data_IF_366135301434
#
_entry.id   IF_366135301434
#
_cell.length_a   1.000
_cell.length_b   1.000
_cell.length_c   1.000
_cell.angle_alpha   90.00
_cell.angle_beta   90.00
_cell.angle_gamma   90.00
#
_symmetry.space_group_name_H-M   'P 1'
#
loop_
_entity.id
_entity.type
_entity.pdbx_description
1 polymer ?
#
# COMPACT_ATOMS: atom_id res chain seq x y z
N UNK A 1 -38.00 -14.72 -7.42
CA UNK A 1 -38.36 -13.72 -6.39
C UNK A 1 -36.05 -13.74 -7.13
N UNK A 2 -35.99 -12.62 -7.70
CA UNK A 2 -34.83 -12.26 -8.34
C UNK A 2 -33.60 -12.27 -7.09
N UNK A 3 -33.19 -13.02 -7.28
CA UNK A 3 -31.42 -12.54 -6.38
C UNK A 3 -31.13 -11.16 -6.49
N UNK A 4 -30.53 -10.76 -4.98
CA UNK A 4 -30.30 -9.37 -4.95
C UNK A 4 -28.58 -9.59 -4.60
N UNK A 5 -28.04 -8.99 -5.42
CA UNK A 5 -26.64 -8.84 -5.11
C UNK A 5 -26.50 -7.41 -4.48
N UNK A 6 -25.77 -7.22 -3.63
CA UNK A 6 -25.63 -6.08 -2.88
C UNK A 6 -24.08 -5.65 -2.73
N UNK A 7 -23.69 -4.40 -3.31
CA UNK A 7 -22.52 -4.11 -2.85
C UNK A 7 -22.22 -2.94 -1.82
N UNK A 8 -21.52 -3.36 -0.66
CA UNK A 8 -21.40 -2.41 0.54
C UNK A 8 -19.70 -2.03 1.06
N UNK A 9 -19.44 -0.11 0.55
CA UNK A 9 -18.45 0.69 0.74
C UNK A 9 -18.12 0.54 2.21
N UNK A 10 -17.86 0.07 2.92
CA UNK A 10 -17.42 -0.11 4.32
C UNK A 10 -16.57 1.42 4.58
N UNK A 11 -15.32 1.56 3.71
CA UNK A 11 -14.59 2.26 4.22
C UNK A 11 -14.25 2.88 2.76
N UNK A 12 -13.49 4.21 2.73
CA UNK A 12 -12.52 4.00 1.21
C UNK A 12 -13.34 5.59 0.26
N UNK A 13 -14.40 5.48 0.97
CA UNK A 13 -15.02 6.79 -0.27
C UNK A 13 -14.83 7.93 0.15
N UNK A 14 -14.57 8.29 0.83
CA UNK A 14 -14.02 10.06 1.62
C UNK A 14 -13.18 9.78 2.34
N UNK A 15 -11.89 8.75 2.43
CA UNK A 15 -10.90 8.82 3.05
C UNK A 15 -10.15 7.90 1.94
N UNK A 16 -8.59 8.30 1.99
CA UNK A 16 -7.10 7.35 1.98
C UNK A 16 -7.36 6.85 3.10
N UNK A 17 -7.25 4.98 2.42
CA UNK A 17 -6.92 3.63 3.29
C UNK A 17 -7.91 3.14 3.85
N UNK A 18 -7.98 2.17 4.96
CA UNK A 18 -9.19 1.61 5.68
C UNK A 18 -10.12 0.84 4.53
N UNK A 19 -9.70 0.56 3.73
CA UNK A 19 -10.03 -0.04 2.41
C UNK A 19 -11.06 -1.06 3.01
N UNK A 20 -12.22 -1.46 2.52
CA UNK A 20 -13.02 -2.64 3.02
C UNK A 20 -14.40 -2.53 2.01
N UNK A 21 -14.02 -3.17 1.22
CA UNK A 21 -15.62 -3.23 0.14
C UNK A 21 -16.39 -4.85 0.42
N UNK A 22 -17.76 -5.09 0.38
CA UNK A 22 -18.60 -6.25 0.54
C UNK A 22 -18.90 -6.43 -0.27
N UNK A 23 -19.38 -8.06 -0.71
CA UNK A 23 -19.79 -8.13 -1.81
C UNK A 23 -20.89 -8.81 -1.34
N UNK A 24 -22.25 -9.52 -1.33
CA UNK A 24 -23.27 -10.02 -0.95
C UNK A 24 -24.18 -10.55 -1.86
N UNK A 25 -24.42 -11.85 -2.07
CA UNK A 25 -25.60 -12.41 -2.52
C UNK A 25 -26.32 -13.04 -1.37
N UNK A 26 -27.28 -13.74 -1.86
CA UNK A 26 -28.17 -14.97 -1.05
C UNK A 26 -27.57 -15.80 -0.76
N UNK A 27 -26.43 -16.46 -1.13
CA UNK A 27 -25.92 -17.57 -1.06
C UNK A 27 -24.48 -17.48 -0.36
N UNK A 28 -23.35 -16.04 -0.68
CA UNK A 28 -22.22 -15.97 0.02
C UNK A 28 -22.26 -14.39 0.00
N UNK A 29 -21.27 -14.36 1.10
CA UNK A 29 -21.11 -12.80 1.74
C UNK A 29 -19.03 -13.03 1.51
N UNK A 30 -18.64 -11.70 0.51
CA UNK A 30 -17.31 -12.11 0.65
C UNK A 30 -16.98 -10.47 1.03
N UNK A 31 -15.83 -10.38 1.46
CA UNK A 31 -14.91 -9.21 1.58
C UNK A 31 -13.72 -8.62 0.75
N UNK A 32 -13.71 -7.81 0.35
CA UNK A 32 -12.25 -7.54 -0.73
C UNK A 32 -11.40 -5.91 0.05
N UNK A 33 -10.72 -6.59 0.64
CA UNK A 33 -9.77 -5.62 1.78
C UNK A 33 -10.13 -5.50 3.63
N UNK A 34 -9.76 -5.51 4.30
CA UNK A 34 -9.97 -4.94 5.59
C UNK A 34 -8.80 -4.49 6.35
N UNK A 35 -9.23 -3.15 5.76
CA UNK A 35 -7.95 -1.96 6.11
C UNK A 35 -8.23 -1.43 7.19
N UNK A 36 -7.47 -0.67 8.14
CA UNK A 36 -6.91 -0.17 9.22
C UNK A 36 -6.93 1.11 8.37
N UNK A 37 -7.52 2.32 8.97
CA UNK A 37 -7.56 3.97 8.69
C UNK A 37 -6.22 4.44 8.76
N UNK A 38 -5.28 5.01 7.94
CA UNK A 38 -4.12 5.90 8.00
C UNK A 38 -3.96 6.98 9.18
N UNK A 39 -5.16 6.70 9.43
CA UNK A 39 -4.67 7.90 11.28
C UNK A 39 -5.51 7.39 12.07
N UNK A 40 -5.66 5.75 12.35
CA UNK A 40 -5.41 4.69 13.31
C UNK A 40 -5.42 5.42 14.76
N UNK A 41 -3.89 5.41 14.60
CA UNK A 41 -3.16 6.13 16.13
C UNK A 41 -3.71 7.36 16.64
N UNK A 42 -4.37 8.40 15.62
CA UNK A 42 -4.34 9.68 16.27
C UNK A 42 -5.52 9.49 16.87
N UNK A 43 -6.14 8.86 16.74
CA UNK A 43 -7.56 8.70 17.24
C UNK A 43 -7.72 8.59 18.70
N UNK A 44 -8.65 8.63 19.52
CA UNK A 44 -9.18 8.49 20.97
C UNK A 44 -9.07 6.79 21.29
N UNK A 45 -8.56 6.22 22.03
CA UNK A 45 -9.08 4.88 22.59
C UNK A 45 -10.51 4.51 22.67
N UNK A 46 -11.32 6.00 23.09
CA UNK A 46 -12.66 5.20 22.35
C UNK A 46 -13.48 4.91 20.92
N UNK A 47 -12.65 6.34 20.09
CA UNK A 47 -13.27 5.96 18.40
C UNK A 47 -11.84 4.70 17.94
N UNK A 48 -10.86 4.52 18.37
CA UNK A 48 -10.45 3.17 18.01
C UNK A 48 -10.67 1.67 18.25
N UNK A 49 -11.74 1.87 19.91
CA UNK A 49 -12.41 0.88 20.05
C UNK A 49 -14.22 0.80 18.67
N UNK A 50 -14.61 1.81 19.23
CA UNK A 50 -15.41 1.68 18.12
C UNK A 50 -14.85 1.70 16.53
N UNK A 51 -14.16 2.28 15.85
CA UNK A 51 -13.35 1.47 14.31
C UNK A 51 -13.37 0.19 14.62
N UNK A 52 -12.84 -0.43 15.62
CA UNK A 52 -12.22 -1.76 15.69
C UNK A 52 -13.52 -2.85 15.81
N UNK A 53 -14.68 -2.59 16.65
CA UNK A 53 -16.08 -2.64 16.71
C UNK A 53 -16.54 -3.11 15.45
N UNK A 54 -16.82 -1.83 14.59
CA UNK A 54 -17.20 -1.62 13.45
C UNK A 54 -16.95 -2.87 12.74
N UNK A 55 -15.39 -3.03 12.47
CA UNK A 55 -14.64 -4.39 11.24
C UNK A 55 -14.91 -5.06 12.04
N UNK A 56 -15.03 -5.65 13.04
CA UNK A 56 -15.78 -6.75 13.16
C UNK A 56 -16.94 -7.10 13.57
N UNK A 57 -17.79 -6.30 13.11
CA UNK A 57 -19.18 -6.00 12.83
C UNK A 57 -19.27 -6.83 11.18
N UNK A 58 -18.39 -6.43 10.18
CA UNK A 58 -18.20 -6.08 8.49
C UNK A 58 -18.20 -7.92 8.73
N UNK A 59 -17.13 -8.48 9.66
CA UNK A 59 -16.71 -9.79 9.62
C UNK A 59 -17.29 -10.82 9.76
N UNK A 60 -18.59 -10.77 10.15
CA UNK A 60 -19.84 -11.49 10.94
C UNK A 60 -20.26 -12.29 9.24
N UNK A 61 -20.17 -13.35 9.43
CA UNK A 61 -20.79 -14.21 8.44
C UNK A 61 -19.82 -14.04 6.64
N UNK A 62 -18.46 -14.02 6.86
CA UNK A 62 -17.95 -13.81 5.81
C UNK A 62 -17.57 -15.13 5.68
N UNK A 63 -17.74 -15.30 3.93
CA UNK A 63 -17.35 -16.81 3.51
C UNK A 63 -15.85 -16.93 2.63
N UNK A 64 -15.39 -15.75 2.51
CA UNK A 64 -13.50 -15.15 1.81
C UNK A 64 -13.68 -14.01 2.02
N UNK A 65 -12.36 -13.80 2.18
CA UNK A 65 -11.81 -12.26 2.07
C UNK A 65 -10.53 -12.35 0.93
N UNK A 66 -10.49 -11.57 -0.23
CA UNK A 66 -9.82 -10.89 -0.98
C UNK A 66 -9.06 -9.70 -0.92
N UNK A 67 -7.89 -10.34 -0.71
CA UNK A 67 -6.57 -8.91 -0.59
C UNK A 67 -5.85 -8.61 -1.60
N UNK A 68 -5.89 -7.48 -1.92
CA UNK A 68 -5.73 -6.88 -2.94
C UNK A 68 -3.84 -6.61 -2.92
N UNK A 69 -3.47 -6.00 -1.37
CA UNK A 69 -2.01 -6.44 -1.17
C UNK A 69 -1.86 -5.73 0.22
N UNK A 70 -0.13 -5.73 0.96
CA UNK A 70 -0.06 -6.02 1.93
C UNK A 70 0.64 -4.24 2.81
N UNK A 71 -0.33 -3.57 2.53
CA UNK A 71 -0.19 -2.42 3.31
C UNK A 71 -1.33 -2.34 4.19
N UNK A 72 -0.87 -1.81 5.67
CA UNK A 72 -1.72 -1.91 6.39
C UNK A 72 -3.30 -1.72 6.70
N UNK A 73 -3.03 -0.12 5.75
CA UNK A 73 -4.75 0.55 5.53
C UNK A 73 -5.53 -0.68 4.55
N UNK A 74 -4.82 -1.84 4.04
CA UNK A 74 -6.00 -3.10 3.05
C UNK A 74 -5.79 -4.03 4.22
N UNK A 75 -4.90 -3.94 4.79
CA UNK A 75 -5.00 -5.34 5.75
C UNK A 75 -5.19 -5.66 7.28
N UNK A 76 -5.28 -4.51 8.08
CA UNK A 76 -4.84 -3.98 8.99
C UNK A 76 -5.83 -4.61 10.12
N UNK A 77 -6.55 -5.00 10.17
CA UNK A 77 -8.01 -5.53 10.78
C UNK A 77 -8.17 -7.01 10.41
N UNK A 78 -7.45 -8.04 9.50
CA UNK A 78 -7.10 -9.19 9.35
C UNK A 78 -7.14 -10.32 11.02
N UNK A 79 -6.85 -9.58 11.79
CA UNK A 79 -7.05 -10.41 12.96
C UNK A 79 -7.90 -10.13 13.41
N UNK A 80 -9.40 -9.97 12.96
CA UNK A 80 -10.71 -9.97 13.41
C UNK A 80 -11.59 -10.95 12.66
N UNK A 81 -11.04 -11.55 11.40
CA UNK A 81 -11.43 -12.84 11.14
C UNK A 81 -11.87 -13.76 11.94
N UNK A 82 -13.05 -14.02 11.77
CA UNK A 82 -13.43 -15.57 12.01
C UNK A 82 -11.73 -16.54 12.01
N UNK A 83 -10.82 -17.91 12.96
CA UNK A 83 -10.88 -18.39 12.64
C UNK A 83 -11.00 -19.23 11.52
N UNK A 84 -9.55 -19.77 10.65
CA UNK A 84 -9.83 -20.73 9.59
C UNK A 84 -10.90 -20.20 8.37
N UNK A 85 -11.09 -19.13 8.13
CA UNK A 85 -11.76 -17.80 7.11
C UNK A 85 -10.91 -18.07 5.80
N UNK A 86 -11.24 -18.49 4.57
CA UNK A 86 -10.72 -18.66 3.71
C UNK A 86 -9.93 -17.51 3.35
N UNK A 87 -8.81 -17.10 3.15
CA UNK A 87 -8.45 -15.59 2.59
C UNK A 87 -7.25 -15.60 0.90
N UNK A 88 -7.62 -14.85 0.06
CA UNK A 88 -7.15 -15.23 -1.37
C UNK A 88 -6.00 -14.01 -1.68
N UNK A 89 -5.18 -14.27 -1.77
CA UNK A 89 -3.78 -12.93 -2.27
C UNK A 89 -3.27 -13.97 -3.26
N UNK A 90 -2.00 -12.96 -3.59
CA UNK A 90 -1.26 -13.52 -4.35
C UNK A 90 -0.04 -13.99 -3.33
N UNK A 91 0.59 -15.13 -3.81
CA UNK A 91 1.77 -15.47 -2.89
C UNK A 91 2.79 -14.65 -2.57
N UNK A 92 2.96 -13.29 -3.32
CA UNK A 92 3.89 -12.24 -2.89
C UNK A 92 3.18 -11.65 -1.81
N UNK A 93 2.30 -11.12 -2.19
CA UNK A 93 1.18 -10.90 -1.29
C UNK A 93 1.34 -11.65 0.91
N UNK A 94 0.88 -12.85 0.38
CA UNK A 94 1.47 -13.80 1.43
C UNK A 94 2.57 -13.90 2.21
N UNK A 95 3.71 -13.60 1.34
CA UNK A 95 5.13 -13.26 1.72
C UNK A 95 5.38 -12.09 2.49
N UNK A 96 4.94 -10.92 2.22
CA UNK A 96 5.22 -9.65 2.36
C UNK A 96 4.51 -10.08 4.01
N UNK A 97 3.45 -10.63 4.23
CA UNK A 97 2.54 -10.47 5.41
C UNK A 97 3.24 -11.05 6.73
N UNK A 98 3.79 -12.46 6.36
CA UNK A 98 4.81 -13.40 7.11
C UNK A 98 6.08 -12.26 7.48
N UNK A 99 6.01 -11.55 6.70
CA UNK A 99 7.37 -10.99 7.30
C UNK A 99 7.27 -9.43 8.34
N UNK A 100 6.14 -9.49 8.94
CA UNK A 100 5.22 -8.93 10.14
C UNK A 100 5.43 -9.73 11.21
N UNK A 101 5.18 -11.01 11.17
CA UNK A 101 5.67 -11.99 11.92
C UNK A 101 7.32 -12.06 12.07
N UNK A 102 8.23 -11.27 11.52
CA UNK A 102 9.46 -10.84 12.18
C UNK A 102 9.76 -10.31 13.51
N UNK A 103 9.09 -9.14 13.50
CA UNK A 103 8.85 -8.17 14.13
C UNK A 103 7.90 -7.92 15.43
N UNK A 104 6.98 -8.74 14.87
CA UNK A 104 5.40 -9.23 15.41
C UNK A 104 4.86 -10.33 15.17
N UNK A 105 3.61 -10.34 15.07
CA UNK A 105 2.75 -11.63 15.11
C UNK A 105 2.19 -11.44 13.34
N UNK A 106 2.39 -12.66 12.35
CA UNK A 106 1.93 -13.02 11.53
C UNK A 106 0.08 -12.34 11.30
N UNK A 107 -0.48 -11.70 10.67
CA UNK A 107 -1.89 -11.30 10.61
C UNK A 107 -2.43 -12.48 10.50
N UNK A 108 -2.02 -12.85 9.21
CA UNK A 108 -2.19 -14.21 8.90
C UNK A 108 -2.64 -15.54 9.08
N UNK A 109 -1.69 -15.40 10.94
CA UNK A 109 -1.47 -16.91 11.03
C UNK A 109 -2.88 -18.10 11.42
N UNK A 110 -3.87 -17.51 11.73
CA UNK A 110 -5.18 -18.23 11.77
C UNK A 110 -5.86 -18.54 11.00
N UNK A 111 -5.49 -18.15 9.79
CA UNK A 111 -6.54 -17.97 8.34
C UNK A 111 -6.21 -19.02 7.50
N UNK A 112 -7.26 -19.42 6.55
CA UNK A 112 -6.87 -20.68 5.43
C UNK A 112 -6.42 -19.78 4.03
N UNK A 113 -4.76 -20.02 3.80
CA UNK A 113 -4.49 -19.16 2.57
C UNK A 113 -4.58 -20.22 1.51
N UNK A 114 -5.13 -19.22 0.60
CA UNK A 114 -5.01 -19.11 -1.23
C UNK A 114 -4.69 -18.53 -1.88
N UNK A 115 -3.40 -19.34 -2.49
CA UNK A 115 -2.78 -18.26 -3.33
C UNK A 115 -3.24 -18.18 -4.46
N UNK A 116 -3.34 -16.88 -5.12
CA UNK A 116 -3.93 -16.74 -7.08
C UNK A 116 -2.81 -16.35 -7.81
N UNK A 117 -2.70 -16.83 -8.54
CA UNK A 117 -2.01 -16.43 -9.83
C UNK A 117 -2.77 -15.14 -10.64
N UNK A 118 -2.24 -14.21 -11.29
CA UNK A 118 -2.61 -13.15 -12.26
C UNK A 118 -3.80 -14.22 -13.52
N UNK A 119 -4.89 -13.85 -13.74
CA UNK A 119 -5.69 -14.28 -14.38
C UNK A 119 -6.30 -15.99 -13.67
N UNK A 120 -6.01 -16.12 -12.53
CA UNK A 120 -6.62 -16.99 -11.94
C UNK A 120 -8.24 -16.68 -11.55
N UNK A 121 -8.84 -17.78 -11.08
CA UNK A 121 -10.67 -17.38 -10.66
C UNK A 121 -10.44 -18.10 -9.82
N UNK A 122 -11.32 -17.93 -8.88
CA UNK A 122 -12.06 -19.16 -7.61
C UNK A 122 -13.25 -18.84 -7.74
N UNK A 123 -14.45 -19.63 -7.30
CA UNK A 123 -15.56 -19.63 -7.04
C UNK A 123 -16.01 -19.48 -5.65
N UNK A 124 -17.04 -18.75 -4.91
CA UNK A 124 -17.36 -18.88 -3.62
C UNK A 124 -18.98 -18.75 -3.67
N UNK A 125 -19.37 -19.36 -3.70
CA UNK A 125 -20.75 -20.15 -4.22
C UNK A 125 -21.49 -19.54 -5.28
N UNK A 126 -22.29 -18.56 -5.78
CA UNK A 126 -22.50 -18.08 -6.99
C UNK A 126 -21.43 -16.48 -7.28
N UNK A 127 -20.18 -16.16 -6.69
CA UNK A 127 -19.42 -15.27 -6.48
C UNK A 127 -18.05 -16.00 -7.34
N UNK A 128 -18.15 -15.19 -8.86
CA UNK A 128 -16.67 -15.75 -9.42
C UNK A 128 -15.73 -14.78 -8.83
N UNK A 129 -14.39 -14.78 -8.64
CA UNK A 129 -13.21 -13.76 -8.20
C UNK A 129 -11.86 -14.12 -9.10
N UNK A 130 -11.64 -13.55 -9.80
CA UNK A 130 -10.13 -13.27 -10.62
C UNK A 130 -9.48 -11.91 -10.27
N UNK A 131 -8.13 -12.61 -10.07
CA UNK A 131 -6.97 -11.88 -9.60
C UNK A 131 -6.15 -11.61 -10.94
N UNK A 132 -5.91 -10.19 -11.16
CA UNK A 132 -5.26 -9.44 -11.84
C UNK A 132 -3.76 -8.78 -11.57
N UNK A 133 -2.53 -8.94 -11.28
CA UNK A 133 -1.02 -8.47 -10.72
C UNK A 133 -1.49 -6.55 -11.33
N UNK A 134 -1.10 -6.09 -10.34
CA UNK A 134 -0.74 -4.92 -10.99
C UNK A 134 0.08 -4.19 -10.32
N UNK A 135 0.57 -3.06 -10.63
CA UNK A 135 1.64 -1.97 -10.15
C UNK A 135 1.43 -1.09 -8.75
N UNK A 136 2.18 -1.83 -8.08
CA UNK A 136 2.25 -0.89 -6.60
C UNK A 136 3.04 -0.73 -6.10
N UNK A 137 3.20 0.01 -5.13
CA UNK A 137 4.62 -0.28 -4.18
C UNK A 137 4.77 -1.52 -3.36
N UNK A 138 3.36 -2.04 -3.05
CA UNK A 138 3.50 -3.52 -1.86
C UNK A 138 3.89 -4.29 -3.20
N UNK A 139 4.94 -5.20 -3.14
CA UNK A 139 4.99 -6.39 -4.03
C UNK A 139 4.39 -6.99 -3.68
N UNK A 140 3.71 -7.69 -5.26
CA UNK A 140 2.60 -8.99 -5.42
C UNK A 140 1.25 -8.02 -5.39
N UNK A 141 0.92 -6.76 -5.29
CA UNK A 141 -0.84 -6.43 -5.58
C UNK A 141 -1.01 -6.47 -6.83
N UNK A 142 -2.09 -6.88 -6.67
CA UNK A 142 -3.39 -6.98 -7.50
C UNK A 142 -4.66 -6.44 -7.26
N UNK A 143 -5.61 -6.25 -9.06
CA UNK A 143 -6.63 -5.85 -8.83
C UNK A 143 -8.05 -7.45 -9.04
N UNK A 144 -9.09 -7.01 -8.95
CA UNK A 144 -10.19 -8.06 -8.60
C UNK A 144 -10.91 -7.78 -9.96
N UNK A 145 -11.68 -8.26 -10.47
CA UNK A 145 -12.66 -8.67 -11.21
C UNK A 145 -13.60 -9.75 -10.22
N UNK A 146 -14.99 -9.37 -9.61
CA UNK A 146 -15.95 -9.97 -9.66
C UNK A 146 -16.81 -10.19 -10.42
N UNK A 147 -16.95 -11.21 -10.34
CA UNK A 147 -18.69 -11.73 -11.40
C UNK A 147 -19.76 -12.35 -10.82
N UNK A 148 -20.78 -12.10 -10.43
CA UNK A 148 -21.92 -12.55 -10.13
C UNK A 148 -23.02 -11.67 -10.48
N UNK A 149 -24.61 -12.81 -10.79
CA UNK A 149 -25.67 -12.30 -11.39
C UNK A 149 -25.85 -12.00 -12.37
N UNK A 150 -24.32 -12.19 -13.34
CA UNK A 150 -24.33 -11.14 -15.08
C UNK A 150 -23.70 -9.69 -15.19
N UNK A 151 -23.28 -9.78 -13.66
CA UNK A 151 -22.58 -7.94 -13.77
C UNK A 151 -20.97 -8.60 -12.98
N UNK A 152 -20.08 -7.40 -13.64
CA UNK A 152 -19.08 -7.38 -13.80
C UNK A 152 -18.44 -6.25 -13.06
N UNK A 153 -18.14 -6.84 -11.73
CA UNK A 153 -17.28 -5.40 -10.82
C UNK A 153 -15.72 -5.15 -11.00
N UNK A 154 -14.73 -4.56 -11.46
CA UNK A 154 -13.57 -4.35 -11.03
C UNK A 154 -13.37 -3.85 -10.14
N UNK A 155 -12.09 -3.89 -9.20
CA UNK A 155 -11.78 -3.78 -7.87
C UNK A 155 -10.13 -3.04 -8.28
N UNK A 156 -9.79 -1.59 -8.21
CA UNK A 156 -8.61 -2.12 -8.55
C UNK A 156 -7.65 -2.37 -8.04
N UNK A 157 -7.64 -2.38 -7.03
CA UNK A 157 -6.65 -2.05 -5.56
C UNK A 157 -6.49 -0.90 -5.55
N UNK A 158 -5.19 -0.54 -4.58
CA UNK A 158 -3.99 0.39 -4.97
C UNK A 158 -3.26 0.15 -6.61
N UNK A 159 -2.98 1.27 -7.20
CA UNK A 159 -2.08 0.93 -8.95
C UNK A 159 -1.71 2.51 -9.46
N UNK A 160 -0.52 1.54 -9.59
CA UNK A 160 -0.03 2.91 -10.61
C UNK A 160 1.18 2.25 -12.34
N UNK A 161 0.93 3.30 -12.94
CA UNK A 161 1.48 2.79 -13.99
C UNK A 161 2.90 3.35 -14.28
N UNK A 162 3.58 3.92 -13.65
CA UNK A 162 4.92 3.94 -13.45
C UNK A 162 6.19 3.67 -13.19
N UNK A 163 5.74 2.46 -12.47
CA UNK A 163 6.85 1.24 -11.77
C UNK A 163 7.33 0.57 -12.68
N UNK A 164 7.71 -0.16 -12.27
CA UNK A 164 8.66 -1.45 -12.98
C UNK A 164 7.39 -2.22 -14.14
N UNK A 165 6.09 -2.48 -13.21
CA UNK A 165 5.13 -3.61 -13.63
C UNK A 165 4.21 -2.62 -14.42
N UNK A 166 4.28 -1.53 -14.49
CA UNK A 166 3.22 -0.18 -15.35
C UNK A 166 2.89 -0.85 -15.97
N UNK A 167 3.11 -1.90 -17.11
CA UNK A 167 2.50 -2.20 -18.21
C UNK A 167 1.45 -3.45 -18.07
N UNK A 168 1.57 -3.55 -16.52
CA UNK A 168 0.44 -4.93 -16.48
C UNK A 168 -1.37 -4.60 -16.42
N UNK A 169 -1.32 -3.09 -16.18
CA UNK A 169 -2.77 -2.44 -16.16
C UNK A 169 -3.27 -3.21 -17.50
N UNK A 170 -2.93 -3.14 -18.80
CA UNK A 170 -3.11 -3.84 -19.89
C UNK A 170 -3.91 -5.14 -19.78
N UNK A 171 -3.62 -5.74 -18.88
CA UNK A 171 -4.03 -6.98 -18.46
C UNK A 171 -5.81 -6.95 -17.99
N UNK A 172 -5.75 -5.97 -17.27
CA UNK A 172 -7.28 -5.80 -16.56
C UNK A 172 -8.76 -6.19 -17.51
N UNK A 173 -9.53 -6.34 -17.35
CA UNK A 173 -10.83 -6.76 -17.79
C UNK A 173 -10.96 -5.36 -18.27
N UNK A 174 -11.78 -5.87 -19.65
CA UNK A 174 -12.98 -4.51 -20.12
C UNK A 174 -14.19 -4.80 -20.26
N UNK A 175 -14.89 -3.83 -20.65
CA UNK A 175 -16.25 -3.78 -20.79
C UNK A 175 -16.73 -4.21 -19.42
N UNK A 176 -16.48 -3.57 -18.10
CA UNK A 176 -16.98 -3.83 -17.15
C UNK A 176 -18.25 -3.29 -16.50
N UNK A 177 -19.17 -3.65 -16.30
CA UNK A 177 -20.79 -2.44 -15.33
C UNK A 177 -20.12 -1.69 -14.59
N UNK A 178 -18.96 -2.29 -13.33
CA UNK A 178 -18.28 -1.32 -12.30
C UNK A 178 -17.05 -1.05 -12.17
N UNK A 179 -16.44 0.05 -12.15
CA UNK A 179 -15.12 0.29 -11.87
C UNK A 179 -14.80 0.84 -10.28
N UNK A 180 -14.42 0.45 -9.28
CA UNK A 180 -14.28 0.75 -8.21
C UNK A 180 -12.58 1.24 -8.21
N UNK A 181 -12.29 2.63 -8.43
CA UNK A 181 -11.22 3.26 -8.53
C UNK A 181 -10.44 3.94 -7.49
N UNK A 182 -9.23 3.52 -7.50
CA UNK A 182 -8.87 4.23 -6.22
C UNK A 182 -8.02 6.13 -7.11
N UNK A 183 -8.32 6.85 -6.05
CA UNK A 183 -7.95 8.44 -6.19
C UNK A 183 -7.23 9.13 -5.27
N UNK A 184 -6.28 8.06 -4.49
CA UNK A 184 -5.01 8.96 -3.87
C UNK A 184 -4.66 10.57 -3.82
N UNK A 185 -4.23 10.17 -5.70
CA UNK A 185 -3.65 11.44 -5.64
C UNK A 185 -4.36 12.31 -6.81
N UNK A 186 -5.52 11.63 -6.90
CA UNK A 186 -6.59 12.53 -8.00
C UNK A 186 -6.36 14.23 -7.82
N UNK A 187 -5.86 14.59 -7.32
CA UNK A 187 -5.94 15.92 -7.09
C UNK A 187 -4.61 16.50 -7.38
N UNK A 188 -3.55 15.32 -7.21
CA UNK A 188 -1.68 16.16 -7.80
C UNK A 188 -2.20 16.85 -9.05
N UNK A 189 -1.66 17.70 -9.70
CA UNK A 189 -1.38 17.69 -11.13
C UNK A 189 -0.26 17.33 -11.70
N UNK A 190 0.95 17.13 -11.25
CA UNK A 190 2.02 16.67 -11.30
C UNK A 190 2.06 14.93 -11.89
N UNK A 191 2.76 14.73 -12.91
CA UNK A 191 2.98 13.69 -13.00
C UNK A 191 4.19 13.05 -12.17
N UNK A 192 4.26 11.68 -11.87
CA UNK A 192 5.44 10.74 -11.25
C UNK A 192 6.32 10.50 -12.11
N UNK A 193 7.71 10.47 -11.73
CA UNK A 193 8.91 9.70 -12.36
C UNK A 193 8.54 8.45 -12.37
N UNK A 194 9.48 7.92 -13.07
CA UNK A 194 9.16 6.52 -13.31
C UNK A 194 10.28 5.86 -12.32
N UNK A 195 10.41 4.42 -11.98
CA UNK A 195 11.32 3.97 -11.23
C UNK A 195 12.66 4.29 -11.64
N UNK A 196 12.57 4.45 -12.83
CA UNK A 196 14.09 4.78 -13.84
C UNK A 196 14.39 5.71 -13.63
N UNK A 197 13.61 6.39 -13.84
CA UNK A 197 14.24 8.37 -13.20
C UNK A 197 14.43 8.43 -12.17
N UNK A 198 13.64 8.14 -10.80
CA UNK A 198 14.45 7.56 -9.49
C UNK A 198 16.15 7.39 -9.34
N UNK A 199 15.94 5.84 -10.37
CA UNK A 199 17.14 5.55 -10.07
C UNK A 199 18.38 6.50 -10.76
N UNK A 200 18.31 7.00 -12.07
CA UNK A 200 18.73 8.05 -12.42
C UNK A 200 19.05 9.44 -11.65
N UNK A 201 17.94 9.65 -10.64
CA UNK A 201 18.23 10.62 -9.90
C UNK A 201 18.98 10.78 -8.33
N UNK A 202 18.89 8.78 -7.97
CA UNK A 202 20.04 8.36 -7.22
C UNK A 202 21.58 8.83 -7.92
N UNK A 203 21.61 8.15 -9.18
CA UNK A 203 23.09 8.28 -9.84
C UNK A 203 23.75 9.29 -9.49
N UNK A 204 22.50 10.37 -10.25
CA UNK A 204 23.21 11.64 -10.18
C UNK A 204 23.22 12.71 -8.38
N UNK A 205 22.78 11.90 -7.60
CA UNK A 205 23.20 12.56 -6.29
C UNK A 205 24.53 11.81 -5.85
N UNK A 206 24.78 11.11 -5.71
CA UNK A 206 25.61 9.77 -5.52
C UNK A 206 27.15 10.67 -6.08
N UNK A 207 27.15 11.14 -7.46
CA UNK A 207 27.71 11.63 -8.21
C UNK A 207 28.44 12.80 -7.68
N UNK A 208 27.53 13.70 -7.84
CA UNK A 208 27.33 15.18 -7.30
C UNK A 208 28.26 15.38 -5.86
N UNK A 209 27.90 14.17 -4.85
CA UNK A 209 28.89 14.06 -3.58
C UNK A 209 29.44 12.68 -3.53
N UNK A 210 30.23 12.65 -4.44
CA UNK A 210 31.05 11.28 -4.26
C UNK A 210 31.46 10.77 -3.16
N UNK A 211 32.23 11.76 -2.52
CA UNK A 211 33.08 11.67 -1.36
C UNK A 211 32.59 11.85 -0.03
N UNK A 212 30.72 11.58 0.04
CA UNK A 212 30.03 11.82 0.69
C UNK A 212 29.39 10.13 0.98
N UNK A 213 28.95 9.93 2.51
CA UNK A 213 28.35 8.95 3.35
C UNK A 213 27.10 9.19 2.37
N UNK A 214 26.13 8.38 1.61
CA UNK A 214 24.83 8.70 1.52
C UNK A 214 23.71 7.52 2.55
N UNK A 215 22.44 8.46 3.12
CA UNK A 215 21.18 7.87 4.03
C UNK A 215 20.66 7.84 3.05
N UNK A 216 20.02 6.45 2.98
CA UNK A 216 18.25 6.69 1.92
C UNK A 216 17.67 6.50 2.93
N UNK A 217 16.28 6.92 3.25
CA UNK A 217 15.10 6.43 4.28
C UNK A 217 14.09 6.07 2.99
N UNK A 218 13.61 5.12 3.12
CA UNK A 218 12.86 3.91 2.24
C UNK A 218 12.20 3.15 2.66
N UNK A 219 10.82 2.92 2.34
CA UNK A 219 10.27 1.29 2.85
C UNK A 219 10.97 0.11 2.95
N UNK A 220 11.47 -0.78 3.75
CA UNK A 220 11.92 -1.60 3.38
C UNK A 220 11.19 -2.79 2.55
N UNK A 221 9.66 -2.46 2.59
CA UNK A 221 8.87 -2.99 1.32
C UNK A 221 8.72 -2.95 0.21
N UNK A 222 9.41 -1.72 -0.46
CA UNK A 222 9.12 -1.16 -1.19
C UNK A 222 10.51 -1.88 -2.16
N UNK A 223 10.24 -2.94 -2.87
CA UNK A 223 11.08 -3.76 -3.72
C UNK A 223 11.46 -3.33 -5.07
N UNK A 224 10.83 -2.40 -5.25
CA UNK A 224 11.59 -1.70 -6.68
C UNK A 224 12.15 -0.51 -6.07
N UNK A 225 11.84 0.24 -5.21
CA UNK A 225 13.12 1.53 -4.97
C UNK A 225 14.03 0.73 -4.45
N UNK A 226 14.28 -0.65 -3.71
CA UNK A 226 15.39 -1.19 -3.18
C UNK A 226 16.30 -1.59 -4.62
N UNK A 227 15.82 -1.85 -5.27
CA UNK A 227 16.49 -2.89 -6.42
C UNK A 227 16.93 -1.36 -7.17
N UNK A 228 16.11 -0.48 -7.52
CA UNK A 228 16.51 1.08 -8.15
C UNK A 228 17.77 1.81 -7.62
N UNK A 229 17.90 1.45 -6.54
CA UNK A 229 18.57 1.51 -5.23
C UNK A 229 20.00 0.93 -5.49
N UNK A 230 19.64 -0.26 -5.29
CA UNK A 230 21.31 -1.43 -5.91
C UNK A 230 21.56 -0.80 -7.14
N UNK A 231 20.70 -1.16 -8.26
CA UNK A 231 21.34 -0.69 -9.59
C UNK A 231 22.15 1.17 -9.33
N UNK A 232 21.48 1.94 -8.71
CA UNK A 232 22.34 3.19 -8.84
C UNK A 232 23.84 2.88 -7.97
N UNK A 233 23.62 2.20 -7.22
CA UNK A 233 25.00 2.27 -6.18
C UNK A 233 25.93 1.43 -6.95
N UNK A 234 25.55 0.10 -8.11
CA UNK A 234 26.29 -0.65 -8.70
C UNK A 234 27.06 0.43 -10.16
N UNK A 235 25.62 1.34 -10.34
CA UNK A 235 26.36 2.34 -11.28
C UNK A 235 27.46 2.95 -10.65
N UNK A 236 27.16 3.45 -9.50
CA UNK A 236 28.29 4.40 -8.71
C UNK A 236 29.54 3.68 -8.03
N UNK A 237 30.07 2.64 -8.31
CA UNK A 237 30.72 2.01 -7.34
C UNK A 237 31.11 1.77 -5.54
N UNK A 238 29.15 1.95 -5.87
CA UNK A 238 29.12 2.27 -4.11
C UNK A 238 28.87 0.72 -3.84
N UNK A 239 28.57 0.72 -2.22
CA UNK A 239 27.94 -0.71 -1.47
C UNK A 239 26.70 -0.51 -0.96
N UNK A 240 25.73 -0.67 -1.09
CA UNK A 240 24.24 -0.44 -0.41
C UNK A 240 24.31 -1.51 0.45
N UNK A 241 24.16 -0.57 2.08
CA UNK A 241 24.34 -1.65 3.21
C UNK A 241 22.99 -1.48 4.08
N UNK A 242 21.97 -2.33 4.21
CA UNK A 242 20.77 -2.14 4.39
C UNK A 242 20.84 -3.34 5.75
N UNK A 243 19.58 -3.43 6.34
CA UNK A 243 19.46 -3.98 7.75
C UNK A 243 18.87 -5.45 8.04
N UNK A 244 19.10 -6.13 8.99
CA UNK A 244 18.63 -7.42 8.83
C UNK A 244 16.75 -7.53 8.41
N UNK A 245 16.45 -6.82 9.18
CA UNK A 245 14.63 -6.86 8.26
C UNK A 245 14.69 -6.75 6.80
N UNK A 246 15.49 -5.59 6.23
CA UNK A 246 15.21 -5.49 4.59
C UNK A 246 16.24 -6.25 4.08
N UNK A 247 17.03 -7.37 4.99
CA UNK A 247 17.43 -7.85 3.67
C UNK A 247 17.03 -9.15 3.82
N UNK A 248 16.09 -9.96 4.89
CA UNK A 248 15.18 -11.16 4.69
C UNK A 248 13.46 -10.93 4.35
N UNK A 249 13.38 -9.39 3.98
CA UNK A 249 12.63 -9.73 3.38
C UNK A 249 12.80 -9.57 1.38
N UNK A 250 14.08 -8.82 1.32
CA UNK A 250 14.36 -9.29 0.27
C UNK A 250 14.68 -10.86 -0.32
N UNK A 251 15.02 -11.60 0.70
CA UNK A 251 15.51 -12.84 0.60
C UNK A 251 14.19 -13.56 0.26
N UNK A 252 13.09 -13.29 1.27
CA UNK A 252 11.48 -13.82 1.38
C UNK A 252 11.16 -13.61 -0.45
N UNK A 253 11.56 -12.21 -1.15
CA UNK A 253 11.18 -12.05 -2.42
C UNK A 253 11.70 -12.73 -3.07
N UNK A 254 13.03 -13.33 -2.86
CA UNK A 254 14.15 -13.59 -4.01
C UNK A 254 13.54 -15.20 -4.45
N UNK A 255 13.04 -15.74 -3.18
CA UNK A 255 12.53 -17.01 -3.27
C UNK A 255 11.46 -17.32 -4.07
N UNK A 256 10.48 -16.33 -4.25
CA UNK A 256 10.06 -16.28 -5.45
C UNK A 256 10.22 -15.85 -6.79
N UNK A 257 11.48 -15.07 -6.70
CA UNK A 257 11.67 -13.85 -7.82
C UNK A 257 13.09 -14.09 -7.78
N UNK A 258 13.83 -14.99 -8.27
CA UNK A 258 15.72 -14.84 -8.64
C UNK A 258 16.19 -13.92 -8.98
N UNK A 259 15.56 -12.98 -9.58
CA UNK A 259 16.00 -12.24 -10.04
C UNK A 259 16.31 -10.26 -8.72
N UNK A 260 15.43 -10.73 -7.66
CA UNK A 260 15.73 -9.71 -6.50
C UNK A 260 17.13 -10.43 -6.26
N UNK A 261 18.08 -9.21 -5.99
CA UNK A 261 19.16 -9.06 -5.52
C UNK A 261 19.16 -8.98 -4.02
N UNK A 262 19.87 -10.14 -3.45
CA UNK A 262 19.99 -10.39 -2.16
C UNK A 262 21.43 -9.93 -1.08
N UNK A 263 21.98 -10.14 -0.19
CA UNK A 263 22.90 -10.30 0.59
C UNK A 263 24.02 -11.52 -0.07
N UNK A 264 23.51 -12.82 -0.22
CA UNK A 264 24.19 -14.12 -0.87
C UNK A 264 24.26 -13.89 -2.28
N UNK A 265 23.51 -13.39 -3.05
CA UNK A 265 23.94 -12.75 -4.85
C UNK A 265 24.20 -12.13 -4.79
N UNK A 266 24.47 -10.50 -4.47
CA UNK A 266 25.22 -9.31 -4.73
C UNK A 266 26.26 -8.65 -3.84
N UNK A 267 27.21 -9.22 -4.43
CA UNK A 267 28.77 -9.05 -3.48
C UNK A 267 28.73 -7.03 -2.66
N UNK A 268 27.87 -6.42 -4.13
CA UNK A 268 28.30 -4.98 -3.39
C UNK A 268 26.66 -4.80 -2.14
N UNK A 269 26.28 -5.70 -1.42
CA UNK A 269 24.71 -5.22 -0.93
C UNK A 269 25.27 -5.93 0.59
N UNK A 270 25.54 -5.37 1.52
CA UNK A 270 26.51 -5.59 2.85
C UNK A 270 24.81 -5.38 3.82
N UNK A 271 25.24 -5.69 5.15
CA UNK A 271 24.31 -5.76 6.49
C UNK A 271 24.88 -4.77 7.71
N UNK A 272 23.82 -4.17 7.81
CA UNK A 272 24.66 -3.24 9.08
C UNK A 272 23.30 -3.75 10.46
N UNK A 273 23.94 -4.08 11.51
CA UNK A 273 23.17 -4.75 12.62
C UNK A 273 22.82 -3.80 13.94
N UNK A 274 21.98 -3.34 13.64
CA UNK A 274 21.44 -2.44 14.97
C UNK A 274 21.27 -3.24 16.00
N UNK A 275 21.50 -2.57 17.30
CA UNK A 275 21.57 -3.86 17.97
C UNK A 275 20.23 -3.91 18.81
N UNK A 276 19.45 -2.51 19.29
CA UNK A 276 17.89 -2.81 18.91
C UNK A 276 17.15 -3.30 18.78
N UNK A 277 17.87 -4.05 17.08
CA UNK A 277 16.59 -4.84 16.00
C UNK A 277 17.10 -6.23 16.13
N UNK A 278 18.68 -6.29 16.42
CA UNK A 278 19.21 -7.83 16.74
C UNK A 278 18.79 -8.26 18.12
N UNK A 279 18.73 -7.84 19.27
CA UNK A 279 18.35 -7.86 20.57
C UNK A 279 16.63 -8.29 20.46
N UNK A 280 15.63 -7.92 20.03
CA UNK A 280 14.54 -8.20 19.88
C UNK A 280 14.21 -9.31 18.95
N UNK A 281 15.05 -9.70 18.11
CA UNK A 281 14.98 -10.88 17.18
C UNK A 281 15.06 -12.10 17.91
N UNK A 282 16.44 -11.87 18.92
CA UNK A 282 16.80 -12.78 19.97
C UNK A 282 15.85 -13.06 20.92
N UNK A 283 15.45 -11.98 21.38
CA UNK A 283 14.17 -12.25 22.48
C UNK A 283 13.12 -13.00 22.41
N UNK A 284 12.80 -12.92 20.88
CA UNK A 284 11.89 -13.43 20.26
C UNK A 284 12.16 -14.90 19.61
N UNK A 285 13.06 -15.24 19.82
CA UNK A 285 13.27 -16.53 19.60
C UNK A 285 14.20 -16.56 17.93
N UNK A 286 13.99 -15.29 17.59
CA UNK A 286 14.10 -15.40 15.69
C UNK A 286 15.27 -15.00 15.24
N UNK A 287 16.78 -15.73 15.67
CA UNK A 287 18.61 -15.62 15.58
C UNK A 287 18.29 -15.79 14.16
N UNK A 288 17.25 -17.05 13.85
CA UNK A 288 17.58 -17.12 12.26
C UNK A 288 17.80 -16.24 11.44
N UNK A 289 17.24 -15.25 11.54
CA UNK A 289 16.90 -13.97 10.75
C UNK A 289 18.02 -13.08 10.81
N UNK A 290 19.09 -13.41 11.92
CA UNK A 290 20.53 -12.51 11.99
C UNK A 290 21.25 -13.85 11.19
N UNK A 291 21.34 -14.77 11.50
CA UNK A 291 22.54 -15.63 11.09
C UNK A 291 22.12 -16.64 9.64
N UNK A 292 20.98 -16.12 9.28
CA UNK A 292 20.76 -16.46 7.50
C UNK A 292 21.54 -15.52 6.79
N UNK A 293 21.70 -14.63 7.24
CA UNK A 293 22.37 -13.19 6.65
C UNK A 293 24.05 -13.51 6.11
N UNK A 294 24.73 -14.65 6.94
CA UNK A 294 26.03 -14.77 7.09
C UNK A 294 27.11 -13.27 7.48
N UNK A 295 26.53 -13.21 9.13
CA UNK A 295 27.39 -11.92 9.48
C UNK A 295 28.61 -11.79 9.21
N UNK A 296 29.52 -12.87 9.58
CA UNK A 296 30.47 -13.24 9.53
C UNK A 296 31.35 -12.20 8.02
N UNK A 297 30.41 -12.28 7.06
CA UNK A 297 30.83 -12.29 5.51
C UNK A 297 30.44 -10.84 5.25
N UNK A 298 29.05 -10.91 5.84
CA UNK A 298 28.21 -9.43 4.90
C UNK A 298 28.08 -8.45 5.72
N UNK A 299 28.71 -8.26 7.14
CA UNK A 299 28.74 -6.99 8.25
C UNK A 299 29.48 -5.89 7.37
N UNK A 300 29.13 -4.81 7.85
CA UNK A 300 29.56 -3.49 7.81
C UNK A 300 29.77 -2.80 9.31
N UNK A 301 30.52 -2.81 9.53
CA UNK A 301 31.42 -2.32 11.03
C UNK A 301 30.94 -0.80 11.61
N UNK A 302 31.23 0.03 12.04
CA UNK A 302 31.21 1.22 12.51
C UNK A 302 32.77 1.82 12.12
N UNK A 303 33.87 0.85 12.44
CA UNK A 303 34.90 1.13 11.54
C UNK A 303 35.04 1.30 9.74
N UNK A 304 34.64 0.69 9.35
CA UNK A 304 33.97 0.54 7.78
C UNK A 304 34.08 2.05 7.49
N UNK A 305 32.55 2.35 8.31
CA UNK A 305 32.28 3.44 7.76
C UNK A 305 33.23 4.42 7.96
N UNK A 306 33.83 4.45 9.59
CA UNK A 306 34.26 5.71 9.99
C UNK A 306 35.82 5.85 8.45
N UNK A 307 36.73 5.10 7.79
CA UNK A 307 37.67 4.62 7.13
C UNK A 307 37.30 4.86 5.61
N UNK A 308 35.88 4.52 5.00
CA UNK A 308 35.62 4.98 4.07
C UNK A 308 34.22 5.31 3.47
N UNK A 309 34.26 6.35 3.97
CA UNK A 309 32.51 6.66 4.24
C UNK A 309 31.41 6.87 2.77
N UNK A 310 32.54 7.37 2.34
CA UNK A 310 32.29 7.77 0.64
C UNK A 310 31.54 5.99 0.00
N UNK A 311 31.99 5.16 -0.08
CA UNK A 311 31.90 3.91 -0.30
C UNK A 311 30.40 3.40 -0.10
N UNK A 312 29.99 3.82 0.58
CA UNK A 312 28.90 3.43 1.25
C UNK A 312 27.21 4.37 1.14
N UNK A 313 26.58 3.63 0.76
CA UNK A 313 24.95 4.05 0.91
C UNK A 313 24.08 3.22 1.98
N UNK A 314 23.97 3.82 2.54
CA UNK A 314 22.98 3.28 3.68
C UNK A 314 21.88 3.43 3.87
N UNK A 315 20.81 2.02 3.51
CA UNK A 315 19.39 2.28 3.85
C UNK A 315 18.78 2.84 5.28
N UNK A 316 18.42 3.79 5.94
CA UNK A 316 17.75 3.77 6.92
C UNK A 316 16.36 3.91 7.49
N UNK A 317 15.64 4.24 8.67
CA UNK A 317 14.75 4.92 8.63
C UNK A 317 14.94 5.34 10.74
N UNK A 318 13.80 5.93 11.25
CA UNK A 318 13.78 6.46 11.93
C UNK A 318 14.24 5.74 13.20
N UNK A 319 14.24 4.78 13.37
CA UNK A 319 14.32 3.01 14.40
C UNK A 319 15.77 3.15 14.53
N UNK A 320 16.54 3.09 13.26
CA UNK A 320 18.09 3.16 13.96
C UNK A 320 18.71 4.44 14.31
N UNK A 321 18.34 5.67 14.59
CA UNK A 321 18.92 6.55 15.14
C UNK A 321 20.16 6.26 16.12
N UNK A 322 19.78 5.23 17.29
CA UNK A 322 21.03 4.84 17.61
C UNK A 322 22.15 4.49 17.31
N UNK A 323 21.93 3.28 16.18
CA UNK A 323 22.95 3.47 15.11
C UNK A 323 23.71 4.78 14.64
N UNK A 324 23.09 5.60 14.24
CA UNK A 324 23.58 6.14 13.14
C UNK A 324 24.52 7.59 14.07
N UNK A 325 24.04 7.63 15.46
CA UNK A 325 24.93 8.31 16.71
C UNK A 325 26.04 7.93 16.23
N UNK A 326 26.61 6.67 16.54
CA UNK A 326 27.75 6.24 16.76
C UNK A 326 28.36 5.96 15.38
N UNK A 327 27.78 6.62 14.09
CA UNK A 327 28.69 6.72 12.68
C UNK A 327 29.84 7.94 13.26
N UNK A 328 31.35 7.57 12.58
CA UNK A 328 31.67 8.55 12.63
C UNK A 328 32.11 8.71 10.77
N UNK A 329 31.44 9.78 9.95
CA UNK A 329 31.67 10.30 8.92
C UNK A 329 31.90 12.01 8.52
N UNK A 330 32.70 12.06 8.03
CA UNK A 330 32.78 13.31 8.15
C UNK A 330 31.88 14.24 7.05
N UNK A 331 31.11 13.74 6.17
CA UNK A 331 30.54 13.90 5.47
C UNK A 331 29.32 13.16 5.06
N UNK A 332 27.75 13.59 5.23
CA UNK A 332 26.61 12.71 5.28
C UNK A 332 25.75 13.48 4.82
N UNK A 333 24.85 12.59 3.52
CA UNK A 333 23.87 13.43 2.99
C UNK A 333 22.57 12.52 3.37
N UNK A 334 21.56 12.91 3.44
CA UNK A 334 20.44 12.22 3.67
C UNK A 334 19.46 12.42 2.19
N UNK A 335 19.14 11.00 1.61
CA UNK A 335 17.67 11.26 0.69
C UNK A 335 16.40 10.62 1.32
N UNK A 336 15.61 11.57 1.08
CA UNK A 336 14.21 10.58 1.72
C UNK A 336 13.62 10.35 0.32
N UNK A 337 13.40 8.82 0.25
CA UNK A 337 12.59 8.39 -0.65
C UNK A 337 11.45 7.44 -0.15
N UNK A 338 10.70 7.90 0.23
CA UNK A 338 9.64 8.02 1.27
C UNK A 338 8.61 9.07 0.95
N UNK A 339 6.96 8.47 1.43
CA UNK A 339 6.35 9.93 1.29
C UNK A 339 6.67 11.15 2.15
N UNK A 340 6.32 12.25 1.81
CA UNK A 340 6.65 13.58 2.79
C UNK A 340 6.33 13.59 3.79
N UNK A 341 4.57 12.89 4.37
CA UNK A 341 3.94 12.96 5.60
C UNK A 341 4.84 12.45 5.90
N UNK A 342 5.31 11.34 6.30
CA UNK A 342 6.23 10.32 7.17
C UNK A 342 7.05 11.37 7.99
N UNK A 343 7.76 12.51 7.49
CA UNK A 343 8.88 13.41 7.89
C UNK A 343 8.48 14.27 9.04
N UNK A 344 7.20 14.36 9.09
CA UNK A 344 6.24 15.38 9.85
C UNK A 344 5.85 14.89 10.97
N UNK A 345 5.33 13.79 11.45
CA UNK A 345 5.52 12.40 11.98
C UNK A 345 6.43 13.03 13.44
N UNK A 346 5.39 13.07 14.42
CA UNK A 346 5.99 13.40 15.65
C UNK A 346 6.79 12.27 16.42
N UNK A 347 6.97 10.56 15.67
CA UNK A 347 7.80 9.62 16.16
C UNK A 347 9.09 9.71 15.29
N UNK A 348 9.18 10.83 14.35
CA UNK A 348 10.53 11.12 13.60
C UNK A 348 10.94 12.35 14.17
N UNK A 349 10.48 13.56 14.54
CA UNK A 349 11.01 14.20 15.30
C UNK A 349 12.70 13.90 15.21
N UNK A 350 12.72 13.39 16.49
CA UNK A 350 14.91 13.15 16.97
C UNK A 350 14.84 12.55 15.96
N UNK A 351 15.05 12.04 14.93
CA UNK A 351 15.85 11.56 13.67
C UNK A 351 15.64 12.88 13.24
N UNK A 352 14.78 13.67 12.95
CA UNK A 352 14.90 14.77 11.86
C UNK A 352 15.83 15.71 12.98
N UNK A 353 15.94 16.03 13.99
CA UNK A 353 16.49 17.44 14.99
C UNK A 353 18.42 16.30 14.70
N UNK A 354 18.28 15.33 14.71
CA UNK A 354 19.64 14.46 14.16
C UNK A 354 20.30 14.64 12.66
N UNK A 355 19.25 14.86 11.80
CA UNK A 355 19.68 15.09 10.52
C UNK A 355 19.90 16.61 10.05
N UNK A 356 19.23 17.39 10.68
CA UNK A 356 19.36 19.17 10.47
C UNK A 356 20.99 19.29 11.02
N UNK A 357 21.39 18.88 12.24
CA UNK A 357 23.09 18.96 12.65
C UNK A 357 23.75 18.21 12.14
N UNK A 358 23.59 16.86 11.63
CA UNK A 358 24.77 16.25 10.69
C UNK A 358 24.38 16.11 9.54
N UNK A 359 23.37 16.17 8.45
CA UNK A 359 23.58 16.29 7.09
C UNK A 359 23.73 17.19 6.36
N UNK A 360 24.64 17.25 5.85
CA UNK A 360 25.04 18.82 5.00
C UNK A 360 23.71 18.94 3.74
N UNK A 361 22.86 18.05 3.36
CA UNK A 361 21.82 18.08 2.54
C UNK A 361 20.95 16.83 2.57
N UNK A 362 19.78 17.40 2.90
CA UNK A 362 18.28 16.48 2.59
C UNK A 362 17.65 17.08 1.08
N UNK A 363 17.77 15.52 0.25
CA UNK A 363 16.94 15.89 -1.17
C UNK A 363 15.70 14.56 -1.08
N UNK A 364 14.67 15.43 -1.96
CA UNK A 364 13.67 14.12 -2.00
C UNK A 364 13.38 13.55 -3.19
N UNK A 365 13.90 12.24 -3.13
CA UNK A 365 14.15 11.41 -4.78
C UNK A 365 12.71 10.49 -4.25
N UNK A 366 11.75 10.72 -5.14
CA UNK A 366 10.66 9.86 -4.47
C UNK A 366 9.84 9.39 -5.58
N UNK A 367 9.17 8.72 -5.99
CA UNK A 367 7.73 8.40 -6.57
C UNK A 367 7.04 7.78 -5.88
N UNK A 368 5.53 7.68 -6.03
CA UNK A 368 4.53 7.44 -5.44
C UNK A 368 4.05 6.09 -5.66
N UNK A 369 3.22 5.41 -4.59
CA UNK A 369 2.80 3.64 -4.83
C UNK A 369 1.52 3.76 -5.41
N UNK A 370 0.61 5.23 -6.18
CA UNK A 370 -0.20 5.74 -6.58
C UNK A 370 -0.57 6.12 -8.21
N UNK A 371 -1.46 5.59 -8.87
CA UNK A 371 -1.50 6.28 -10.11
C UNK A 371 -1.83 8.01 -10.46
N UNK A 372 -1.20 8.13 -10.99
CA UNK A 372 -1.16 9.76 -11.01
C UNK A 372 -2.33 10.34 -12.16
N UNK A 373 -2.96 11.30 -12.30
CA UNK A 373 -4.45 11.68 -13.30
C UNK A 373 -4.32 10.69 -14.53
N UNK A 374 -3.25 11.17 -15.21
CA UNK A 374 -2.91 10.37 -16.23
C UNK A 374 -2.54 8.75 -16.39
N UNK A 375 -2.48 8.35 -15.53
CA UNK A 375 -2.51 7.04 -15.69
C UNK A 375 -4.04 6.33 -15.14
N UNK A 376 -4.44 7.31 -14.16
CA UNK A 376 -6.17 6.75 -14.41
C UNK A 376 -7.28 7.15 -15.31
N UNK A 377 -7.05 7.92 -15.92
CA UNK A 377 -7.40 8.57 -17.32
C UNK A 377 -7.08 6.72 -18.12
N UNK A 378 -5.66 6.59 -18.26
CA UNK A 378 -5.40 5.53 -19.22
C UNK A 378 -5.87 3.82 -18.30
N UNK A 379 -6.13 3.89 -17.47
CA UNK A 379 -6.62 3.07 -17.24
C UNK A 379 -8.81 2.86 -17.23
N UNK A 380 -9.02 3.84 -17.09
CA UNK A 380 -10.59 3.75 -17.71
C UNK A 380 -10.57 3.46 -19.02
N UNK A 381 -9.88 4.13 -19.93
CA UNK A 381 -10.05 4.27 -21.34
C UNK A 381 -9.53 2.73 -21.55
N UNK A 382 -8.95 2.10 -20.95
CA UNK A 382 -8.65 0.31 -21.13
C UNK A 382 -9.59 -0.29 -20.35
N UNK A 383 -9.89 -0.10 -19.32
CA UNK A 383 -11.32 -1.05 -18.87
C UNK A 383 -12.67 -0.82 -19.34
N UNK A 384 -12.64 0.65 -19.89
CA UNK A 384 -14.25 0.95 -20.65
C UNK A 384 -15.45 0.38 -19.44
N UNK A 385 -15.19 0.86 -18.42
CA UNK A 385 -16.24 0.47 -17.08
C UNK A 385 -17.91 1.52 -17.77
N UNK A 386 -19.08 0.62 -17.44
CA UNK A 386 -20.29 1.41 -17.62
C UNK A 386 -20.19 2.67 -16.23
N UNK A 387 -19.95 2.67 -15.70
CA UNK A 387 -20.12 3.09 -14.30
C UNK A 387 -18.66 3.47 -13.74
N UNK A 388 -17.82 4.49 -12.92
CA UNK A 388 -16.93 4.74 -12.63
C UNK A 388 -17.51 5.12 -10.74
N UNK A 389 -16.93 4.54 -9.72
CA UNK A 389 -17.32 4.25 -8.26
C UNK A 389 -15.59 5.12 -7.57
N UNK A 390 -15.82 5.96 -7.27
CA UNK A 390 -14.33 6.51 -6.33
C UNK A 390 -14.34 5.88 -4.93
N UNK A 391 -13.14 5.41 -4.79
CA UNK A 391 -12.53 4.75 -3.89
C UNK A 391 -11.60 4.90 -3.54
N UNK A 392 -11.02 5.06 -1.92
CA UNK A 392 -9.11 5.55 -1.74
C UNK A 392 -8.84 6.50 -2.13
N UNK A 393 -9.73 7.67 -1.82
CA UNK A 393 -9.88 8.71 -2.15
C UNK A 393 -10.54 10.00 -0.98
N UNK A 394 -9.86 11.08 -0.58
CA UNK A 394 -10.28 11.93 0.37
C UNK A 394 -11.23 13.19 -0.62
N UNK A 395 -11.36 12.94 -2.19
CA UNK A 395 -11.88 13.66 -3.03
C UNK A 395 -12.50 13.20 -3.96
N UNK A 396 -13.77 12.54 -3.96
CA UNK A 396 -14.19 11.73 -4.65
C UNK A 396 -14.78 12.75 -5.82
N UNK A 397 -15.29 13.59 -5.25
CA UNK A 397 -15.86 14.89 -6.32
C UNK A 397 -14.56 15.50 -7.63
N UNK A 398 -13.66 15.13 -7.35
CA UNK A 398 -12.80 15.43 -8.45
C UNK A 398 -12.69 14.34 -9.47
N UNK A 399 -13.14 13.10 -9.44
CA UNK A 399 -13.55 12.55 -10.43
C UNK A 399 -14.07 12.94 -11.64
N UNK A 400 -15.30 13.78 -11.57
CA UNK A 400 -15.93 14.57 -12.27
C UNK A 400 -15.51 15.51 -12.89
N UNK A 401 -14.27 15.61 -12.61
CA UNK A 401 -13.16 16.89 -13.62
C UNK A 401 -12.54 16.00 -14.39
N UNK A 402 -12.17 14.93 -14.13
CA UNK A 402 -11.13 14.34 -14.90
C UNK A 402 -11.94 13.51 -15.93
N UNK A 403 -13.18 12.59 -15.85
CA UNK A 403 -13.80 11.74 -16.50
C UNK A 403 -15.57 12.28 -16.77
N UNK A 404 -15.35 13.29 -17.46
CA UNK A 404 -16.43 14.30 -17.73
C UNK A 404 -17.46 13.61 -18.31
N UNK A 405 -17.16 12.43 -19.21
CA UNK A 405 -18.08 11.68 -20.36
C UNK A 405 -18.22 10.22 -20.09
N UNK A 406 -17.20 9.69 -18.71
CA UNK A 406 -17.61 8.86 -17.70
C UNK A 406 -18.63 8.69 -16.73
N UNK A 407 -19.96 7.66 -16.68
CA UNK A 407 -20.88 7.71 -15.49
C UNK A 407 -19.98 7.89 -14.45
N UNK A 408 -20.07 8.61 -13.39
CA UNK A 408 -19.46 8.40 -12.14
C UNK A 408 -20.44 8.32 -11.24
N UNK A 409 -20.46 7.19 -9.91
CA UNK A 409 -21.63 7.07 -9.41
C UNK A 409 -20.51 7.44 -7.89
N UNK A 410 -21.32 8.29 -6.84
CA UNK A 410 -21.17 8.58 -5.61
C UNK A 410 -21.79 8.31 -4.44
N UNK A 411 -21.15 7.51 -4.07
CA UNK A 411 -21.86 6.56 -2.65
C UNK A 411 -22.02 7.69 -1.41
N UNK A 412 -23.49 7.47 -1.27
CA UNK A 412 -23.94 8.96 -1.10
C UNK A 412 -23.74 8.68 1.15
N UNK A 413 -22.29 8.94 1.22
CA UNK A 413 -21.99 9.22 2.73
C UNK A 413 -22.69 10.89 3.18
N UNK A 414 -22.94 11.77 1.85
CA UNK A 414 -23.39 12.82 2.03
C UNK A 414 -24.88 13.49 2.40
N UNK A 415 -25.88 12.28 2.14
CA UNK A 415 -27.69 12.18 2.55
C UNK A 415 -27.27 12.54 4.03
N UNK A 416 -27.00 11.95 5.15
CA UNK A 416 -26.60 11.84 6.04
C UNK A 416 -27.03 14.07 6.86
N UNK A 417 -25.98 14.36 6.22
CA UNK A 417 -25.59 15.74 6.28
C UNK A 417 -26.40 16.94 5.85
N UNK A 418 -27.31 16.47 5.09
CA UNK A 418 -28.38 17.84 4.30
C UNK A 418 -29.43 18.08 5.37
N UNK A 419 -29.78 16.89 6.45
CA UNK A 419 -31.01 17.22 6.37
C UNK A 419 -30.66 17.96 8.24
N UNK A 420 -29.56 18.60 8.97
CA UNK A 420 -29.72 18.99 10.42
C UNK A 420 -29.10 20.81 10.10
N UNK A 421 -30.27 21.62 9.46
CA UNK A 421 -30.55 22.90 10.17
C UNK A 421 -31.68 22.83 10.58
N UNK A 422 -32.09 22.28 11.73
CA UNK A 422 -32.90 22.64 12.96
C UNK A 422 -32.43 21.95 13.98
N UNK A 423 -31.97 22.62 15.19
CA UNK A 423 -31.77 22.62 16.45
C UNK A 423 -32.40 21.08 17.12
N UNK A 424 -31.06 20.51 18.15
CA UNK A 424 -31.28 19.12 18.71
C UNK A 424 -32.04 17.93 18.13
N UNK A 425 -31.11 16.85 17.91
CA UNK A 425 -30.97 16.24 17.69
C UNK A 425 -29.21 15.08 17.77
N UNK A 426 -28.79 14.12 18.79
CA UNK A 426 -27.77 13.13 18.70
C UNK A 426 -28.17 12.38 17.55
N UNK A 427 -27.65 13.01 16.32
CA UNK A 427 -27.75 11.59 15.04
C UNK A 427 -27.22 10.75 15.77
N UNK A 428 -27.97 9.51 15.23
CA UNK A 428 -27.11 7.98 15.41
C UNK A 428 -26.51 7.86 13.72
N UNK A 429 -24.84 7.30 14.01
CA UNK A 429 -24.30 7.44 12.94
C UNK A 429 -24.43 6.15 12.25
N UNK A 430 -25.70 5.83 11.85
CA UNK A 430 -26.33 4.29 11.39
C UNK A 430 -26.49 4.44 9.69
N UNK A 431 -25.52 4.94 9.16
CA UNK A 431 -26.06 4.12 7.54
C UNK A 431 -24.60 3.44 7.14
N UNK A 432 -24.14 2.85 6.94
CA UNK A 432 -22.91 2.11 5.64
C UNK A 432 -23.81 2.33 4.29
N UNK A 433 -23.08 3.10 3.21
CA UNK A 433 -23.84 3.30 2.22
C UNK A 433 -23.88 1.46 1.63
N UNK A 434 -24.79 1.31 1.56
CA UNK A 434 -25.39 -0.28 0.42
C UNK A 434 -25.85 -0.08 -0.35
N UNK A 435 -25.42 -0.35 -1.47
CA UNK A 435 -25.87 0.04 -2.94
C UNK A 435 -26.15 -1.30 -3.67
N UNK A 436 -27.79 -1.59 -4.29
CA UNK A 436 -28.23 -2.96 -5.13
C UNK A 436 -27.75 -2.69 -6.39
N UNK A 437 -27.12 -3.51 -6.90
CA UNK A 437 -26.93 -3.83 -8.55
C UNK A 437 -27.97 -3.07 -9.70
N UNK A 438 -29.26 -3.38 -9.19
CA UNK A 438 -30.45 -2.71 -10.21
C UNK A 438 -30.31 -1.58 -9.58
N UNK A 439 -30.14 -0.80 -8.85
CA UNK A 439 -30.88 0.71 -8.44
C UNK A 439 -29.84 1.31 -9.18
N UNK A 440 -28.49 1.24 -9.79
CA UNK A 440 -27.61 1.78 -10.15
C UNK A 440 -28.10 2.58 -11.63
N UNK A 441 -28.45 1.89 -12.35
CA UNK A 441 -29.45 1.61 -13.64
C UNK A 441 -30.77 2.71 -13.73
N UNK A 442 -31.08 3.07 -12.57
CA UNK A 442 -32.70 3.54 -12.68
C UNK A 442 -32.60 4.67 -12.38
N UNK A 443 -31.76 5.87 -12.61
CA UNK A 443 -31.79 7.09 -12.35
C UNK A 443 -30.90 8.17 -13.17
N UNK A 444 -31.39 8.58 -13.61
CA UNK A 444 -30.43 9.63 -15.04
C UNK A 444 -29.90 10.92 -14.07
N UNK A 445 -29.24 11.65 -14.08
CA UNK A 445 -28.00 12.50 -13.22
C UNK A 445 -28.34 13.79 -13.23
N UNK A 446 -29.54 13.79 -14.15
CA UNK A 446 -29.96 15.48 -14.41
C UNK A 446 -31.46 15.74 -13.53
N UNK A 447 -31.54 14.77 -12.57
CA UNK A 447 -32.76 14.85 -11.55
C UNK A 447 -32.26 15.61 -9.99
N UNK A 448 -30.92 15.10 -10.31
CA UNK A 448 -30.48 14.99 -8.55
C UNK A 448 -29.91 16.56 -8.89
N UNK A 449 -29.47 16.70 -9.97
CA UNK A 449 -28.99 18.24 -9.97
C UNK A 449 -30.00 19.52 -10.42
N UNK A 450 -31.12 18.97 -10.71
CA UNK A 450 -32.18 20.60 -10.47
C UNK A 450 -33.27 20.66 -9.14
N UNK A 451 -32.69 19.77 -8.47
CA UNK A 451 -33.21 19.81 -6.78
C UNK A 451 -32.07 21.03 -5.97
N UNK A 452 -30.78 20.70 -6.39
CA UNK A 452 -30.00 22.07 -5.84
C UNK A 452 -29.84 23.27 -5.85
N UNK A 453 -31.04 23.28 -7.35
CA UNK A 453 -30.95 24.99 -7.48
C UNK A 453 -31.93 25.78 -6.92
N UNK A 454 -33.08 25.48 -6.46
CA UNK A 454 -34.25 25.63 -6.46
C UNK A 454 -34.41 25.79 -4.48
N UNK A 455 -33.77 26.35 -4.24
CA UNK A 455 -34.55 26.84 -1.90
C UNK A 455 -33.14 27.91 -1.72
#
# INVERSE_FOLDING_TARGET
MGTMTTLTIHRGTHEIGGSCVEIRTDKAKILIDLGMPLDYDKHTTEEQTQIRSDAAEWCKGVDALFLSHAHADHYGFLGLLPQDTPIYATEETFAMLALDGILGDDPTEHLKKHPLTSGQSCEVADIIVTAYTVDHSAYGSCAYLVECEGKRLSYSGDIRLHGVKGVLYKNLPKGVDYLLLEGTTVLRAKNNPTEREVENRFVKAFGEASDAMHLVWCSAKNIDRICALFRACKRCGKTLVIDPYTANVLAAVAGLNPKIPTTTTAEQMKVYFPPRLTTRLTERNKDQYIYSLNPKQNKVSYDDFAHSPEKYVMLVRPTVLTYLQRIKAARIRLIKSIWGGYWDEPNTERFRSWVEVHCEQVKDIHSSGHADTKSLQRIVEHIRPQMIIPIHTDSPSSFGKIFSESHIFYTSTTIGQLSCNSAHARARRDSTPTVRFDDIHSQPITELIHSFTSS
#
